data_IF_159041019684
#
_entry.id   IF_159041019684
#
_cell.length_a   1.000
_cell.length_b   1.000
_cell.length_c   1.000
_cell.angle_alpha   90.00
_cell.angle_beta   90.00
_cell.angle_gamma   90.00
#
_symmetry.space_group_name_H-M   'P 1'
#
loop_
_entity.id
_entity.type
_entity.pdbx_description
1 polymer ?
#
# COMPACT_ATOMS: atom_id res chain seq x y z
N UNK A 1 -33.96 13.67 -0.75
CA UNK A 1 -34.23 12.43 -2.01
C UNK A 1 -32.72 11.76 -1.56
N UNK A 2 -33.07 10.55 -0.34
CA UNK A 2 -32.01 9.82 0.13
C UNK A 2 -31.25 9.40 -0.66
N UNK A 3 -29.73 9.66 -0.45
CA UNK A 3 -28.64 8.80 -1.15
C UNK A 3 -28.79 7.35 -1.55
N UNK A 4 -29.17 6.79 -2.72
CA UNK A 4 -28.78 5.61 -2.82
C UNK A 4 -28.46 4.60 -2.23
N UNK A 5 -28.07 3.30 -1.69
CA UNK A 5 -26.78 2.49 -0.63
C UNK A 5 -25.72 2.45 -2.10
N UNK A 6 -24.29 3.03 -1.92
CA UNK A 6 -23.09 2.81 -3.18
C UNK A 6 -23.65 2.94 -4.12
N UNK A 7 -23.98 4.24 -4.36
CA UNK A 7 -23.89 4.98 -5.52
C UNK A 7 -25.33 4.73 -6.36
N UNK A 8 -25.93 3.59 -5.60
CA UNK A 8 -27.20 2.64 -6.54
C UNK A 8 -26.31 1.61 -7.64
N UNK A 9 -24.82 1.64 -7.27
CA UNK A 9 -24.17 0.12 -8.17
C UNK A 9 -24.65 -1.45 -7.30
N UNK A 10 -24.99 -1.80 -7.94
CA UNK A 10 -24.50 -3.47 -7.61
C UNK A 10 -24.01 -4.58 -8.65
N UNK A 11 -23.56 -5.52 -8.06
CA UNK A 11 -23.34 -6.68 -8.90
C UNK A 11 -21.61 -6.25 -9.11
N UNK A 12 -21.59 -6.78 -10.73
CA UNK A 12 -19.95 -6.36 -10.84
C UNK A 12 -19.87 -5.08 -11.11
N UNK A 13 -20.69 -3.85 -11.15
CA UNK A 13 -20.45 -2.38 -11.06
C UNK A 13 -19.77 -2.12 -9.94
N UNK A 14 -20.38 -2.44 -8.72
CA UNK A 14 -20.13 -2.10 -7.50
C UNK A 14 -18.54 -2.84 -7.27
N UNK A 15 -18.00 -3.77 -7.43
CA UNK A 15 -16.73 -4.43 -7.49
C UNK A 15 -15.69 -4.00 -8.64
N UNK A 16 -16.25 -3.09 -9.44
CA UNK A 16 -15.14 -2.51 -10.80
C UNK A 16 -15.34 -1.24 -9.67
N UNK A 17 -15.82 -0.42 -9.07
CA UNK A 17 -16.22 0.91 -8.52
C UNK A 17 -14.96 1.00 -6.82
N UNK A 18 -15.08 -0.47 -6.10
CA UNK A 18 -14.15 -0.78 -5.36
C UNK A 18 -12.86 -1.46 -5.67
N UNK A 19 -12.59 -1.82 -7.27
CA UNK A 19 -11.31 -1.46 -7.90
C UNK A 19 -11.08 -0.76 -8.28
N UNK A 20 -11.36 0.19 -8.85
CA UNK A 20 -10.89 1.44 -9.80
C UNK A 20 -10.76 2.70 -8.32
N UNK A 21 -11.73 2.49 -7.46
CA UNK A 21 -11.76 3.99 -6.47
C UNK A 21 -10.99 3.80 -5.18
N UNK A 22 -11.00 2.80 -4.52
CA UNK A 22 -10.39 1.89 -3.87
C UNK A 22 -8.83 1.34 -3.63
N UNK A 23 -9.16 0.16 -4.60
CA UNK A 23 -8.07 -0.74 -4.48
C UNK A 23 -6.62 0.47 -5.53
N UNK A 24 -7.17 0.52 -6.79
CA UNK A 24 -6.01 0.84 -7.58
C UNK A 24 -5.47 1.91 -6.84
N UNK A 25 -5.74 3.24 -6.53
CA UNK A 25 -5.09 4.65 -5.84
C UNK A 25 -4.26 3.96 -4.40
N UNK A 26 -4.58 2.88 -3.84
CA UNK A 26 -4.09 2.32 -2.50
C UNK A 26 -2.69 1.55 -3.40
N UNK A 27 -2.85 0.92 -4.35
CA UNK A 27 -1.70 -0.02 -4.66
C UNK A 27 -1.06 0.89 -5.55
N UNK A 28 -1.44 1.68 -5.96
CA UNK A 28 -0.58 2.76 -7.05
C UNK A 28 0.09 3.29 -5.95
N UNK A 29 -0.32 3.85 -4.92
CA UNK A 29 0.53 4.90 -3.51
C UNK A 29 1.52 3.97 -2.74
N UNK A 30 1.16 2.49 -3.04
CA UNK A 30 2.35 1.52 -2.24
C UNK A 30 3.68 1.42 -3.34
N UNK A 31 2.72 1.23 -4.80
CA UNK A 31 3.97 1.66 -5.79
C UNK A 31 4.98 2.34 -5.72
N UNK A 32 4.05 3.41 -5.73
CA UNK A 32 5.28 4.98 -5.91
C UNK A 32 5.96 5.35 -4.92
N UNK A 33 5.78 4.87 -3.40
CA UNK A 33 6.34 4.82 -2.31
C UNK A 33 7.84 4.08 -2.35
N UNK A 34 7.51 3.20 -3.41
CA UNK A 34 8.74 2.12 -3.52
C UNK A 34 9.82 3.07 -4.75
N UNK A 35 9.19 3.65 -5.64
CA UNK A 35 9.91 3.89 -6.52
C UNK A 35 10.50 5.51 -6.41
N UNK A 36 9.53 6.73 -5.75
CA UNK A 36 9.89 7.46 -5.60
C UNK A 36 11.43 8.07 -4.36
N UNK A 37 11.34 7.03 -3.61
CA UNK A 37 12.90 7.37 -3.25
C UNK A 37 14.00 7.16 -3.86
N UNK A 38 14.21 6.20 -5.00
CA UNK A 38 15.41 5.92 -5.63
C UNK A 38 15.52 7.36 -6.49
N UNK A 39 14.76 7.84 -6.77
CA UNK A 39 14.99 9.16 -7.83
C UNK A 39 15.49 10.30 -6.71
N UNK A 40 14.50 10.14 -5.52
CA UNK A 40 15.32 11.66 -4.99
C UNK A 40 16.48 11.42 -3.92
N UNK A 41 16.87 10.48 -3.61
CA UNK A 41 18.30 10.18 -3.25
C UNK A 41 19.31 10.62 -4.50
N UNK A 42 19.36 10.66 -5.33
CA UNK A 42 20.21 11.56 -6.74
C UNK A 42 20.39 12.93 -6.46
N UNK A 43 19.51 13.58 -6.39
CA UNK A 43 19.40 15.14 -6.44
C UNK A 43 19.91 15.89 -5.25
N UNK A 44 20.89 16.74 -5.74
CA UNK A 44 21.41 17.87 -5.18
C UNK A 44 20.58 18.53 -4.23
N UNK A 45 19.64 18.92 -3.85
CA UNK A 45 18.84 19.97 -3.34
C UNK A 45 18.43 18.84 -2.23
N UNK A 46 18.73 17.39 -2.36
CA UNK A 46 17.80 16.71 -1.30
C UNK A 46 18.94 16.39 -0.48
N UNK A 47 20.39 15.89 -0.93
CA UNK A 47 21.84 16.03 -0.57
C UNK A 47 22.19 17.13 1.02
N UNK A 48 22.14 17.94 0.19
CA UNK A 48 22.05 19.48 0.28
C UNK A 48 21.71 19.97 1.76
N UNK A 49 19.78 19.54 1.86
CA UNK A 49 18.95 19.29 2.97
C UNK A 49 19.44 17.96 3.68
N UNK A 50 19.77 17.15 3.59
CA UNK A 50 19.70 16.08 4.84
C UNK A 50 21.61 15.62 4.53
N UNK A 51 22.40 16.24 4.40
CA UNK A 51 24.03 15.83 4.41
C UNK A 51 24.62 14.36 4.92
N UNK A 52 23.58 14.01 6.33
CA UNK A 52 24.09 12.59 6.50
C UNK A 52 23.60 11.74 5.91
N UNK A 53 23.10 11.58 4.88
CA UNK A 53 22.60 10.79 3.71
C UNK A 53 22.84 10.75 2.49
N UNK A 54 24.00 11.95 1.98
CA UNK A 54 24.75 12.18 1.00
C UNK A 54 26.12 11.12 0.60
N UNK A 55 25.65 10.31 -0.60
CA UNK A 55 26.47 9.39 -0.83
C UNK A 55 27.32 9.62 -2.25
N UNK A 56 26.63 11.14 -2.99
CA UNK A 56 27.11 10.98 -4.24
C UNK A 56 28.71 12.00 -4.04
N UNK A 57 28.29 13.30 -2.93
CA UNK A 57 29.63 14.23 -3.32
C UNK A 57 30.67 14.25 -1.70
N UNK A 58 30.50 12.57 -1.24
CA UNK A 58 31.30 12.41 -0.11
C UNK A 58 32.24 10.93 -0.53
N UNK A 59 33.41 10.87 0.14
CA UNK A 59 34.33 10.03 -0.08
C UNK A 59 34.84 9.21 1.08
N UNK A 60 35.67 8.03 0.68
CA UNK A 60 36.55 7.24 1.99
C UNK A 60 35.58 6.75 3.08
N UNK A 61 35.43 7.04 4.19
CA UNK A 61 35.13 6.25 5.33
C UNK A 61 33.67 7.07 5.47
N UNK A 62 33.57 8.31 5.22
CA UNK A 62 32.78 9.18 5.40
C UNK A 62 31.33 8.35 4.91
N UNK A 63 31.51 8.27 3.37
CA UNK A 63 30.52 7.72 2.59
C UNK A 63 30.27 6.23 2.60
N UNK A 64 31.11 5.10 3.46
CA UNK A 64 30.48 4.21 3.84
C UNK A 64 29.77 4.32 5.15
N UNK A 65 29.65 5.24 6.20
CA UNK A 65 28.45 5.71 7.34
C UNK A 65 27.69 6.54 6.46
N UNK A 66 27.24 7.96 5.67
CA UNK A 66 26.54 7.92 5.27
C UNK A 66 25.52 6.68 4.15
N UNK A 67 26.55 6.03 3.59
CA UNK A 67 25.44 4.99 2.46
C UNK A 67 24.85 4.19 3.90
N UNK A 68 25.28 3.61 4.99
CA UNK A 68 25.00 2.91 6.41
C UNK A 68 23.35 3.76 7.07
N UNK A 69 23.56 5.34 6.97
CA UNK A 69 22.55 6.37 7.34
C UNK A 69 21.55 5.97 6.35
N UNK A 70 21.59 6.53 5.55
CA UNK A 70 20.80 6.24 4.02
C UNK A 70 20.17 4.64 3.78
N UNK A 71 20.86 3.60 4.01
CA UNK A 71 19.83 2.15 4.24
C UNK A 71 18.74 2.33 4.95
N UNK A 72 19.74 2.63 6.20
CA UNK A 72 18.72 2.47 7.57
C UNK A 72 17.69 3.50 7.62
N UNK A 73 17.46 4.71 7.05
CA UNK A 73 16.14 5.45 7.07
C UNK A 73 15.55 4.54 5.95
N UNK A 74 16.15 4.38 4.73
CA UNK A 74 15.18 3.44 3.63
C UNK A 74 14.62 2.34 4.34
N UNK A 75 15.52 1.51 5.22
CA UNK A 75 14.50 0.64 5.76
C UNK A 75 13.66 0.58 7.10
N UNK A 76 13.38 1.88 7.54
CA UNK A 76 13.06 1.88 8.70
C UNK A 76 11.32 2.36 8.24
N UNK A 77 11.14 2.89 6.72
CA UNK A 77 9.75 2.80 5.97
C UNK A 77 9.44 1.17 6.40
N UNK A 78 10.03 0.07 6.22
CA UNK A 78 9.44 -1.10 5.91
C UNK A 78 8.78 -1.64 7.56
N UNK A 79 10.32 -1.12 8.54
CA UNK A 79 9.84 -1.55 9.86
C UNK A 79 8.66 -0.57 10.38
N UNK A 80 8.01 0.12 10.03
CA UNK A 80 7.08 1.13 10.04
C UNK A 80 5.76 0.16 9.74
N UNK A 81 5.75 -0.35 8.09
CA UNK A 81 5.05 -0.79 7.64
C UNK A 81 4.48 -2.58 8.89
N UNK A 82 5.46 -3.47 9.21
CA UNK A 82 5.14 -4.33 10.02
C UNK A 82 4.34 -4.08 10.95
N UNK A 83 5.01 -3.23 11.56
CA UNK A 83 4.09 -2.74 12.80
C UNK A 83 2.75 -2.21 12.52
N UNK A 84 2.55 -1.42 11.41
CA UNK A 84 1.10 -1.23 10.54
C UNK A 84 0.74 -2.01 10.34
N UNK A 85 1.36 -3.38 9.64
CA UNK A 85 0.38 -4.34 9.13
C UNK A 85 0.41 -5.41 10.47
N UNK A 86 0.79 -5.53 11.81
CA UNK A 86 0.48 -6.10 12.55
C UNK A 86 -0.78 -5.48 13.49
N UNK A 87 -0.96 -4.28 13.77
CA UNK A 87 -1.54 -3.45 14.21
C UNK A 87 -3.13 -3.78 13.61
N UNK A 88 -3.41 -3.80 12.06
CA UNK A 88 -4.45 -4.19 11.50
C UNK A 88 -4.68 -5.50 11.85
N UNK A 89 -4.02 -6.88 12.51
CA UNK A 89 -4.99 -7.86 12.78
C UNK A 89 -5.58 -7.88 13.68
N UNK A 90 -5.53 -6.84 14.64
CA UNK A 90 -6.39 -6.48 16.05
C UNK A 90 -7.27 -5.60 15.70
N UNK A 91 -6.91 -4.10 14.99
CA UNK A 91 -8.01 -3.40 14.60
C UNK A 91 -9.35 -3.97 13.45
N UNK A 92 -8.85 -4.36 12.66
CA UNK A 92 -9.53 -5.36 11.64
C UNK A 92 -10.73 -6.20 12.19
N UNK A 93 -10.49 -6.50 13.10
CA UNK A 93 -11.65 -7.77 13.80
C UNK A 93 -12.40 -6.48 14.78
N UNK A 94 -12.24 -6.00 15.31
CA UNK A 94 -12.87 -5.00 16.00
C UNK A 94 -13.16 -3.74 15.51
N UNK A 95 -12.60 -2.82 14.57
CA UNK A 95 -13.74 -1.73 14.15
C UNK A 95 -13.84 -1.75 12.11
N UNK A 96 -13.89 -3.30 11.94
CA UNK A 96 -14.33 -3.90 10.58
C UNK A 96 -12.97 -3.33 9.51
N UNK A 97 -13.62 -3.62 8.60
CA UNK A 97 -12.15 -3.09 6.99
C UNK A 97 -12.44 -1.99 7.51
N UNK A 98 -13.50 -1.50 6.72
CA UNK A 98 -13.51 0.05 5.93
C UNK A 98 -13.03 1.12 6.76
N UNK A 99 -13.48 0.70 8.07
CA UNK A 99 -12.91 2.00 9.27
C UNK A 99 -11.25 1.77 9.19
N UNK A 100 -10.28 0.34 8.85
CA UNK A 100 -9.11 0.53 8.96
C UNK A 100 -8.20 1.02 8.09
N UNK A 101 -9.03 0.94 6.86
CA UNK A 101 -8.57 1.30 5.60
C UNK A 101 -8.16 2.54 5.27
N UNK A 102 -9.85 3.48 6.39
CA UNK A 102 -9.83 4.78 6.33
C UNK A 102 -8.82 5.69 7.50
N UNK A 103 -8.31 4.58 8.61
CA UNK A 103 -7.46 5.15 9.33
C UNK A 103 -6.28 5.33 9.14
N UNK A 104 -5.65 4.15 8.67
CA UNK A 104 -4.29 3.72 7.48
C UNK A 104 -4.02 4.74 6.84
N UNK A 105 -4.63 4.78 5.71
CA UNK A 105 -4.80 6.23 5.04
C UNK A 105 -4.44 7.50 5.54
N UNK A 106 -5.20 7.86 6.39
CA UNK A 106 -5.09 9.10 7.39
C UNK A 106 -3.83 9.17 7.38
N UNK A 107 -3.37 8.11 8.54
CA UNK A 107 -2.03 7.78 9.07
C UNK A 107 -0.46 8.57 8.13
N UNK A 108 -1.24 7.72 6.96
CA UNK A 108 -0.14 7.88 5.39
C UNK A 108 -0.19 9.26 5.47
N UNK A 109 -1.12 9.58 4.95
CA UNK A 109 -0.85 11.04 5.00
C UNK A 109 -0.35 11.93 5.23
N UNK A 110 -0.44 11.98 7.50
CA UNK A 110 0.18 12.50 7.74
C UNK A 110 2.01 12.37 7.90
N UNK A 111 1.90 11.31 8.13
CA UNK A 111 3.67 10.65 7.32
C UNK A 111 4.09 11.36 6.02
N UNK A 112 3.19 11.56 4.88
CA UNK A 112 3.50 12.17 3.93
C UNK A 112 3.90 13.47 4.02
N UNK A 113 2.32 14.50 4.36
CA UNK A 113 2.83 15.28 5.34
C UNK A 113 4.07 15.94 5.92
N UNK A 114 4.64 14.87 6.74
CA UNK A 114 5.65 15.41 7.93
C UNK A 114 7.30 15.20 6.91
N UNK A 115 7.07 14.21 6.27
CA UNK A 115 8.32 14.01 5.24
C UNK A 115 8.33 15.26 3.70
N UNK A 116 7.31 15.57 3.71
CA UNK A 116 7.27 16.94 2.65
C UNK A 116 7.89 17.93 3.42
N UNK A 117 7.37 18.39 4.35
CA UNK A 117 7.95 19.55 5.44
C UNK A 117 8.68 19.17 6.26
N UNK A 118 9.57 18.58 5.50
CA UNK A 118 10.87 18.03 6.71
C UNK A 118 12.21 18.98 6.67
N UNK A 119 12.74 20.15 7.39
CA UNK A 119 13.84 20.46 7.89
C UNK A 119 14.70 19.97 8.15
N UNK A 120 14.69 18.83 9.66
CA UNK A 120 15.69 18.03 10.15
C UNK A 120 15.57 17.01 9.74
N UNK A 121 16.59 15.74 9.85
CA UNK A 121 17.11 14.78 9.31
C UNK A 121 16.05 13.32 10.71
N UNK A 122 16.22 14.30 11.68
CA UNK A 122 15.26 13.41 12.33
C UNK A 122 13.84 13.78 12.07
N UNK A 123 13.45 14.91 11.98
CA UNK A 123 11.85 14.84 11.61
C UNK A 123 11.66 13.79 10.02
N UNK A 124 12.84 13.96 9.36
CA UNK A 124 12.54 12.94 7.90
C UNK A 124 12.28 11.41 8.48
N UNK A 125 13.52 11.31 9.34
CA UNK A 125 13.08 9.65 10.36
C UNK A 125 11.90 9.26 10.57
N UNK A 126 11.54 10.17 11.64
CA UNK A 126 10.10 9.96 12.49
C UNK A 126 9.27 9.83 11.16
N UNK A 127 8.24 10.52 9.94
CA UNK A 127 7.90 10.78 9.02
C UNK A 127 8.26 9.16 8.38
N UNK A 128 9.50 8.63 7.98
CA UNK A 128 9.59 7.53 7.29
C UNK A 128 8.71 6.35 8.14
N UNK A 129 9.15 6.32 9.78
CA UNK A 129 8.10 4.85 10.08
C UNK A 129 6.94 5.37 10.36
N UNK A 130 6.29 6.71 10.75
CA UNK A 130 5.03 6.72 10.33
C UNK A 130 4.03 6.61 9.35
N UNK A 131 4.72 7.03 7.89
CA UNK A 131 4.42 6.77 6.71
C UNK A 131 4.31 5.52 6.54
N UNK A 132 5.45 4.43 6.75
CA UNK A 132 5.12 3.17 6.59
C UNK A 132 4.39 2.77 7.67
N UNK A 133 3.97 3.29 8.79
CA UNK A 133 2.86 2.71 9.78
C UNK A 133 1.46 2.81 8.61
N UNK A 134 1.29 3.35 8.21
CA UNK A 134 -0.41 3.79 7.61
C UNK A 134 0.33 3.14 6.45
N UNK A 135 1.29 2.47 5.48
CA UNK A 135 1.20 2.22 4.27
C UNK A 135 0.73 0.47 4.56
N UNK A 136 1.62 -0.38 5.65
CA UNK A 136 1.51 -1.12 6.11
C UNK A 136 -0.24 -2.10 6.68
N UNK A 137 -0.64 -0.96 6.79
CA UNK A 137 -1.68 -1.05 7.42
C UNK A 137 -2.45 -1.56 6.03
N UNK A 138 -2.62 -0.30 5.29
CA UNK A 138 -3.77 -0.76 4.25
C UNK A 138 -2.79 -1.42 3.07
N UNK A 139 -2.10 -1.96 2.79
CA UNK A 139 -1.65 -2.96 2.34
C UNK A 139 -1.98 -4.56 3.04
N UNK A 140 -2.06 -4.64 4.08
CA UNK A 140 -2.42 -5.68 4.49
C UNK A 140 -4.37 -6.25 4.60
N UNK A 141 -4.79 -4.38 4.73
CA UNK A 141 -6.35 -4.17 5.06
C UNK A 141 -6.96 -4.85 3.52
N UNK A 142 -6.50 -3.71 2.66
CA UNK A 142 -7.27 -3.57 1.40
C UNK A 142 -7.30 -4.68 0.72
N UNK A 143 -6.41 -5.85 0.80
CA UNK A 143 -6.69 -7.30 -0.22
C UNK A 143 -7.61 -8.32 0.49
N UNK A 144 -7.64 -7.79 1.88
CA UNK A 144 -8.23 -9.14 2.59
C UNK A 144 -10.10 -8.61 2.52
N UNK A 145 -10.26 -7.35 2.43
CA UNK A 145 -11.66 -6.27 2.04
C UNK A 145 -12.03 -6.98 0.84
N UNK A 146 -11.00 -6.81 0.07
CA UNK A 146 -11.13 -7.10 -1.68
C UNK A 146 -11.33 -8.40 -1.35
N UNK A 147 -11.05 -9.27 -1.16
CA UNK A 147 -11.44 -10.74 -0.90
C UNK A 147 -12.92 -11.11 -0.71
N UNK A 148 -13.19 -10.24 0.68
CA UNK A 148 -14.33 -10.24 1.34
C UNK A 148 -15.83 -10.22 0.49
N UNK A 149 -15.32 -9.24 -0.47
CA UNK A 149 -16.38 -8.29 -1.33
C UNK A 149 -16.46 -9.13 -2.81
N UNK A 150 -15.48 -9.62 -3.15
CA UNK A 150 -15.66 -10.54 -4.50
C UNK A 150 -15.87 -11.88 -4.22
N UNK A 151 -16.62 -12.33 -6.05
CA UNK A 151 -16.58 -13.45 -5.57
C UNK A 151 -15.63 -14.55 -5.93
N UNK A 152 -15.77 -15.87 -5.33
CA UNK A 152 -14.67 -16.78 -5.18
C UNK A 152 -13.85 -16.91 -6.60
N UNK A 153 -14.45 -17.35 -7.50
CA UNK A 153 -13.77 -17.30 -8.71
C UNK A 153 -13.06 -16.41 -9.16
N UNK A 154 -13.53 -14.56 -8.98
CA UNK A 154 -12.25 -13.46 -9.44
C UNK A 154 -11.24 -13.15 -8.42
N UNK A 155 -11.09 -14.06 -7.31
CA UNK A 155 -9.97 -13.81 -6.29
C UNK A 155 -8.29 -13.87 -6.74
N UNK A 156 -8.72 -14.68 -7.79
CA UNK A 156 -6.98 -14.82 -8.46
C UNK A 156 -6.78 -13.47 -9.38
N UNK A 157 -7.56 -13.10 -10.09
CA UNK A 157 -7.53 -11.80 -10.65
C UNK A 157 -7.55 -10.78 -10.25
N UNK A 158 -7.88 -11.07 -8.51
CA UNK A 158 -7.49 -9.78 -8.38
C UNK A 158 -6.41 -9.43 -7.43
N UNK A 159 -5.50 -10.20 -7.34
CA UNK A 159 -4.36 -10.16 -6.73
C UNK A 159 -3.03 -9.87 -7.70
N UNK A 160 -3.23 -10.33 -9.27
CA UNK A 160 -3.19 -10.07 -10.06
C UNK A 160 -2.95 -8.17 -10.72
N UNK A 161 -4.48 -8.17 -10.51
CA UNK A 161 -4.30 -6.65 -10.62
C UNK A 161 -3.55 -5.54 -9.49
N UNK A 162 -4.03 -5.86 -8.50
CA UNK A 162 -3.08 -5.43 -7.11
C UNK A 162 -1.46 -5.41 -7.69
N UNK A 163 -1.04 -6.01 -8.39
CA UNK A 163 0.42 -6.01 -8.49
C UNK A 163 0.48 -4.99 -10.18
N UNK A 164 -0.13 -5.11 -10.89
CA UNK A 164 -0.40 -4.30 -11.79
C UNK A 164 -0.31 -2.84 -11.26
N UNK A 165 -1.26 -2.50 -10.58
CA UNK A 165 -1.58 -1.23 -9.82
C UNK A 165 -0.18 -0.96 -9.03
N UNK A 166 0.90 -1.66 -8.39
CA UNK A 166 1.89 -1.58 -7.88
C UNK A 166 2.47 -0.92 -9.06
N UNK A 167 2.91 -1.45 -10.10
CA UNK A 167 3.71 -1.45 -11.21
C UNK A 167 3.51 0.07 -11.90
N UNK A 168 2.24 0.57 -12.07
CA UNK A 168 1.82 1.34 -12.81
C UNK A 168 2.26 2.78 -11.09
N UNK A 169 2.17 2.27 -10.38
CA UNK A 169 3.07 3.60 -9.26
C UNK A 169 4.01 3.51 -8.85
N UNK A 170 5.37 2.71 -9.68
CA UNK A 170 6.44 2.54 -9.90
C UNK A 170 6.63 3.49 -10.97
N UNK A 171 6.27 3.43 -11.76
CA UNK A 171 6.39 3.65 -13.13
C UNK A 171 6.28 5.45 -13.23
N UNK A 172 4.90 5.73 -12.71
CA UNK A 172 4.84 6.69 -12.30
C UNK A 172 6.06 7.14 -11.41
N UNK A 173 6.26 7.04 -10.12
CA UNK A 173 7.29 8.03 -9.50
C UNK A 173 8.73 7.78 -10.29
N UNK A 174 8.81 7.03 -11.20
CA UNK A 174 10.06 7.10 -12.10
C UNK A 174 9.92 8.75 -13.18
N UNK A 175 8.59 8.54 -13.87
CA UNK A 175 8.25 9.43 -14.36
C UNK A 175 8.70 11.43 -13.92
N UNK A 176 7.85 11.13 -12.84
CA UNK A 176 7.90 12.16 -11.78
C UNK A 176 9.15 12.74 -11.17
N UNK A 177 10.22 12.07 -11.35
CA UNK A 177 11.63 12.02 -10.90
C UNK A 177 12.65 12.26 -11.88
N UNK A 178 12.15 11.66 -12.78
CA UNK A 178 12.74 12.11 -14.01
C UNK A 178 12.29 13.65 -14.41
N UNK A 179 10.99 13.74 -14.72
CA UNK A 179 10.57 15.55 -14.82
C UNK A 179 11.18 16.59 -14.16
N UNK A 180 11.43 16.00 -12.48
CA UNK A 180 11.83 17.25 -11.79
C UNK A 180 13.50 17.02 -11.60
N UNK A 181 14.03 15.80 -11.99
CA UNK A 181 15.23 15.86 -12.11
C UNK A 181 15.83 17.17 -12.84
N UNK A 182 15.39 17.76 -13.84
CA UNK A 182 16.09 18.98 -14.92
C UNK A 182 15.50 20.29 -13.78
N UNK A 183 14.79 20.31 -12.76
CA UNK A 183 14.51 21.48 -11.82
C UNK A 183 15.79 21.40 -10.72
N UNK A 184 16.61 22.52 -10.96
CA UNK A 184 18.19 22.72 -10.42
C UNK A 184 17.64 23.50 -9.38
N UNK A 185 18.37 23.78 -8.30
CA UNK A 185 18.59 24.70 -6.92
C UNK A 185 17.86 25.29 -6.65
N UNK A 186 16.22 24.28 -6.35
CA UNK A 186 15.15 24.87 -5.70
C UNK A 186 14.57 23.07 -4.73
N UNK A 187 14.42 23.45 -3.34
CA UNK A 187 13.88 22.44 -2.49
C UNK A 187 12.15 21.80 -3.53
N UNK A 188 11.49 22.26 -4.23
CA UNK A 188 10.57 21.88 -4.90
C UNK A 188 10.88 20.30 -5.45
N UNK A 189 11.96 20.13 -6.25
CA UNK A 189 12.72 18.86 -6.61
C UNK A 189 12.22 17.77 -5.93
N UNK A 190 12.46 17.81 -4.58
CA UNK A 190 12.49 16.85 -4.22
C UNK A 190 10.79 16.66 -3.16
N UNK A 191 10.75 17.73 -2.59
CA UNK A 191 9.72 18.19 -2.17
C UNK A 191 7.73 17.98 -3.02
N UNK A 192 7.87 18.23 -4.00
CA UNK A 192 6.47 18.09 -4.65
C UNK A 192 6.80 16.60 -5.29
N UNK A 193 6.97 15.90 -5.71
CA UNK A 193 7.58 14.09 -5.54
C UNK A 193 6.70 13.73 -4.82
N UNK A 194 7.11 14.04 -3.17
CA UNK A 194 6.72 13.04 -1.94
C UNK A 194 5.47 14.01 -1.52
N UNK A 195 5.34 14.79 -2.05
CA UNK A 195 3.60 15.77 -1.46
C UNK A 195 3.10 15.07 -2.62
N UNK A 196 2.83 14.45 -3.58
CA UNK A 196 2.20 14.53 -4.95
C UNK A 196 1.31 12.51 -4.28
N UNK A 197 2.64 11.98 -3.64
CA UNK A 197 1.62 10.59 -3.11
C UNK A 197 0.03 10.88 -2.11
N UNK A 198 0.05 12.07 -1.49
CA UNK A 198 -0.70 12.43 -0.90
C UNK A 198 -2.04 12.36 -1.34
N UNK A 199 -2.08 12.38 -2.81
CA UNK A 199 -3.26 12.39 -3.45
C UNK A 199 -4.12 11.47 -3.73
N UNK A 200 -2.96 10.21 -4.19
CA UNK A 200 -3.98 8.64 -3.79
C UNK A 200 -4.19 8.55 -3.04
N UNK A 201 -4.11 8.47 -1.29
CA UNK A 201 -4.97 8.03 0.21
C UNK A 201 -5.86 9.05 0.21
N UNK A 202 -5.68 10.13 -0.41
CA UNK A 202 -6.92 11.39 -0.22
C UNK A 202 -7.94 10.49 -1.05
N UNK A 203 -8.15 10.34 -2.67
CA UNK A 203 -9.20 9.93 -3.18
C UNK A 203 -9.15 8.27 -2.80
N UNK A 204 -8.59 7.14 -2.00
CA UNK A 204 -9.29 6.08 -1.14
C UNK A 204 -9.52 6.56 0.02
N UNK A 205 -9.33 7.46 0.82
CA UNK A 205 -10.52 7.91 1.98
C UNK A 205 -11.71 8.28 1.68
N UNK A 206 -12.02 9.43 0.28
CA UNK A 206 -12.80 9.60 0.15
C UNK A 206 -13.96 8.24 -0.40
N UNK A 207 -13.35 7.77 -1.24
CA UNK A 207 -14.73 6.69 -1.51
C UNK A 207 -14.84 5.58 -0.83
N UNK A 208 -13.56 4.89 0.22
CA UNK A 208 -13.63 3.85 1.06
C UNK A 208 -15.25 4.02 1.85
N UNK A 209 -15.46 5.68 2.51
CA UNK A 209 -16.38 5.70 3.18
C UNK A 209 -18.43 5.19 2.88
N UNK A 210 -17.71 5.28 1.20
CA UNK A 210 -19.01 5.51 0.74
C UNK A 210 -19.37 4.10 -0.19
N UNK A 211 -18.61 2.91 0.01
CA UNK A 211 -18.50 1.87 -0.28
C UNK A 211 -19.02 0.93 0.57
N UNK A 212 -19.34 -0.34 0.36
CA UNK A 212 -19.76 -1.58 1.62
C UNK A 212 -18.63 -2.13 2.27
N UNK A 213 -19.09 -2.21 3.63
CA UNK A 213 -17.96 -2.48 4.41
C UNK A 213 -18.24 -4.47 4.27
N UNK A 214 -17.12 -5.38 4.94
CA UNK A 214 -17.32 -6.93 4.66
C UNK A 214 -18.05 -7.48 5.25
N UNK A 215 -19.03 -8.36 4.20
CA UNK A 215 -20.19 -9.01 4.63
C UNK A 215 -20.42 -9.62 5.65
N UNK A 216 -18.80 -10.46 5.74
CA UNK A 216 -18.13 -11.53 6.65
C UNK A 216 -18.08 -10.54 8.08
N UNK A 217 -17.44 -9.86 8.01
CA UNK A 217 -17.31 -9.30 9.18
C UNK A 217 -18.94 -8.43 10.08
N UNK A 218 -19.52 -7.80 8.98
CA UNK A 218 -20.87 -7.77 9.64
C UNK A 218 -21.40 -8.76 10.18
N UNK A 219 -21.55 -10.19 9.86
CA UNK A 219 -22.00 -11.46 10.22
C UNK A 219 -21.14 -11.70 11.28
N UNK A 220 -20.41 -12.04 11.52
CA UNK A 220 -19.57 -12.19 12.44
C UNK A 220 -19.20 -11.24 14.01
N UNK A 221 -19.90 -9.79 13.54
CA UNK A 221 -20.31 -9.06 14.72
C UNK A 221 -21.60 -8.89 15.06
N UNK A 222 -22.72 -10.24 14.09
CA UNK A 222 -23.61 -10.32 14.74
C UNK A 222 -24.68 -9.63 13.96
N UNK A 223 -24.28 -8.67 12.97
CA UNK A 223 -24.73 -7.50 12.10
C UNK A 223 -25.87 -8.34 10.89
N UNK A 224 -26.36 -9.43 11.10
CA UNK A 224 -26.59 -10.36 10.00
C UNK A 224 -27.44 -9.26 8.58
N UNK A 225 -28.56 -8.57 9.45
CA UNK A 225 -29.28 -7.86 8.09
C UNK A 225 -28.72 -6.43 7.63
N UNK A 226 -27.78 -6.48 8.06
CA UNK A 226 -26.57 -5.55 7.06
C UNK A 226 -26.16 -6.16 6.53
N UNK A 227 -25.35 -7.60 7.07
CA UNK A 227 -24.66 -8.38 6.32
C UNK A 227 -25.71 -8.87 4.74
N UNK A 228 -26.46 -9.40 5.14
CA UNK A 228 -27.46 -9.75 4.19
C UNK A 228 -27.77 -8.38 3.06
N UNK A 229 -27.97 -7.51 3.14
CA UNK A 229 -27.89 -6.33 1.88
C UNK A 229 -26.53 -5.37 1.20
N UNK A 230 -25.88 -5.77 2.18
CA UNK A 230 -24.25 -6.03 1.25
C UNK A 230 -24.36 -7.22 0.38
N UNK A 231 -24.31 -8.48 1.05
CA UNK A 231 -24.39 -9.77 -0.28
C UNK A 231 -25.44 -9.45 -1.09
N UNK A 232 -26.85 -9.01 -0.63
CA UNK A 232 -27.54 -8.59 -2.23
C UNK A 232 -26.86 -7.95 -2.60
N UNK A 233 -26.47 -7.14 -2.65
CA UNK A 233 -25.80 -5.83 -3.50
C UNK A 233 -24.57 -6.18 -4.33
N UNK A 234 -23.71 -7.21 -3.15
CA UNK A 234 -23.15 -7.84 -4.12
C UNK A 234 -23.46 -8.54 -5.62
N UNK A 235 -23.85 -9.51 -5.06
CA UNK A 235 -24.61 -10.80 -5.58
C UNK A 235 -25.71 -10.10 -7.28
N UNK A 236 -26.33 -8.97 -6.50
CA UNK A 236 -27.21 -8.33 -7.60
C UNK A 236 -28.32 -9.24 -7.71
N UNK A 237 -28.43 -9.76 -6.33
CA UNK A 237 -29.78 -10.49 -6.02
C UNK A 237 -30.69 -9.85 -5.17
N UNK A 238 -32.25 -10.17 -4.74
CA UNK A 238 -33.13 -9.70 -3.56
C UNK A 238 -32.23 -10.07 -2.21
N UNK A 239 -32.61 -9.20 -1.29
CA UNK A 239 -32.48 -10.02 0.10
C UNK A 239 -32.77 -10.99 0.69
N UNK A 240 -33.88 -11.25 0.42
CA UNK A 240 -34.36 -12.37 0.20
C UNK A 240 -34.37 -13.97 -0.55
N UNK A 241 -33.14 -13.86 -1.40
CA UNK A 241 -33.24 -14.99 -2.31
C UNK A 241 -32.18 -16.40 -1.44
N UNK A 242 -32.79 -17.31 -2.01
CA UNK A 242 -32.17 -18.55 -1.27
C UNK A 242 -30.82 -18.43 -1.64
N UNK A 243 -30.16 -18.08 -2.86
CA UNK A 243 -28.94 -18.19 -2.88
C UNK A 243 -28.13 -16.77 -1.61
N UNK A 244 -28.94 -16.06 -1.45
CA UNK A 244 -28.01 -14.87 -0.16
C UNK A 244 -28.19 -15.97 1.24
N UNK A 245 -29.11 -16.45 1.28
CA UNK A 245 -29.07 -17.51 2.44
C UNK A 245 -28.41 -18.89 2.68
N UNK A 246 -28.05 -19.00 1.77
CA UNK A 246 -26.71 -19.87 1.74
C UNK A 246 -25.36 -19.75 1.96
N UNK A 247 -25.39 -18.70 0.93
CA UNK A 247 -23.79 -18.05 1.59
C UNK A 247 -23.63 -17.47 2.57
N UNK A 248 -25.15 -16.51 3.12
CA UNK A 248 -24.99 -16.05 5.22
C UNK A 248 -25.00 -17.66 5.74
N UNK A 249 -25.30 -18.73 5.36
CA UNK A 249 -25.24 -19.74 6.58
C UNK A 249 -23.72 -20.58 6.30
N UNK A 250 -23.39 -20.35 4.74
CA UNK A 250 -22.06 -20.46 4.72
C UNK A 250 -21.03 -19.86 5.42
N UNK A 251 -21.22 -18.47 5.51
CA UNK A 251 -20.08 -17.77 6.46
C UNK A 251 -19.80 -18.18 7.48
N UNK A 252 -21.53 -18.08 8.16
CA UNK A 252 -22.03 -18.50 9.85
C UNK A 252 -21.13 -20.03 9.76
N UNK A 253 -21.40 -21.34 9.20
CA UNK A 253 -20.82 -22.36 9.48
C UNK A 253 -19.58 -22.28 9.39
N UNK A 254 -18.59 -21.55 8.46
CA UNK A 254 -17.35 -21.15 8.67
C UNK A 254 -16.40 -20.10 9.75
N UNK A 255 -17.58 -19.72 10.78
CA UNK A 255 -17.05 -18.71 11.63
C UNK A 255 -17.53 -19.59 12.94
N UNK A 256 -17.95 -20.41 12.70
CA UNK A 256 -17.98 -21.49 14.21
C UNK A 256 -17.57 -22.83 14.06
N UNK A 257 -16.84 -22.46 12.97
CA UNK A 257 -15.52 -23.79 12.57
C UNK A 257 -14.23 -23.00 13.04
N UNK A 258 -14.27 -21.67 13.06
CA UNK A 258 -12.81 -20.55 13.65
C UNK A 258 -13.66 -19.61 14.58
N UNK A 259 -13.79 -19.79 15.67
CA UNK A 259 -14.39 -19.24 16.60
C UNK A 259 -12.99 -18.41 16.65
N UNK A 260 -12.77 -16.91 16.66
CA UNK A 260 -11.92 -15.87 16.29
C UNK A 260 -11.10 -15.45 17.57
N UNK A 261 -10.72 -16.06 18.52
CA UNK A 261 -9.84 -15.82 19.51
C UNK A 261 -8.54 -16.16 18.99
N UNK A 262 -7.49 -14.90 19.61
CA UNK A 262 -6.17 -15.40 19.51
C UNK A 262 -5.96 -16.35 19.63
N UNK A 263 -6.33 -16.93 21.41
CA UNK A 263 -6.22 -17.81 22.02
C UNK A 263 -6.27 -19.61 21.59
N UNK A 264 -7.24 -19.42 20.28
CA UNK A 264 -7.29 -20.37 19.46
C UNK A 264 -6.47 -20.94 18.57
N UNK A 265 -6.24 -19.46 17.95
CA UNK A 265 -4.82 -19.52 17.21
C UNK A 265 -3.52 -20.07 17.23
N UNK A 266 -3.60 -20.49 18.67
CA UNK A 266 -2.24 -21.21 18.92
C UNK A 266 -2.85 -22.69 19.18
N UNK A 267 -3.82 -23.42 19.04
CA UNK A 267 -4.29 -24.59 19.25
C UNK A 267 -4.40 -25.85 18.25
N UNK A 268 -5.18 -24.69 17.50
CA UNK A 268 -5.70 -25.85 16.04
C UNK A 268 -4.43 -25.19 14.68
N UNK A 269 -3.42 -25.84 15.10
CA UNK A 269 -2.42 -25.26 14.06
C UNK A 269 -2.17 -26.21 12.70
N UNK A 270 -3.32 -25.89 11.60
CA UNK A 270 -3.25 -26.25 10.27
C UNK A 270 -2.08 -25.32 9.56
N UNK A 271 -1.34 -25.79 8.99
CA UNK A 271 0.15 -25.32 8.65
C UNK A 271 0.10 -24.56 7.39
N UNK A 272 -0.75 -25.29 6.38
CA UNK A 272 -0.74 -24.46 5.29
C UNK A 272 -1.89 -23.42 4.68
N UNK A 273 -2.39 -23.02 5.36
CA UNK A 273 -3.55 -21.96 5.05
C UNK A 273 -3.37 -20.72 4.98
N UNK A 274 -2.69 -20.53 6.31
CA UNK A 274 -1.92 -19.58 7.03
C UNK A 274 -0.51 -18.95 6.14
N UNK A 275 0.26 -20.31 6.05
CA UNK A 275 1.47 -19.73 5.07
C UNK A 275 1.48 -18.84 3.94
N UNK A 276 0.21 -19.20 3.38
CA UNK A 276 0.58 -18.69 1.73
C UNK A 276 0.42 -16.89 2.18
N UNK A 277 -0.68 -16.50 2.86
CA UNK A 277 -0.94 -14.64 3.41
C UNK A 277 0.54 -14.44 4.11
N UNK A 278 0.92 -14.92 4.86
CA UNK A 278 1.91 -14.68 5.74
C UNK A 278 3.54 -14.31 5.05
N UNK A 279 3.33 -15.79 4.03
CA UNK A 279 5.03 -16.13 3.38
C UNK A 279 4.59 -14.42 2.16
N UNK A 280 2.89 -14.53 1.69
CA UNK A 280 2.91 -13.95 0.45
C UNK A 280 3.54 -12.30 0.85
N UNK A 281 3.20 -12.11 2.11
CA UNK A 281 2.97 -10.68 2.33
C UNK A 281 4.64 -10.29 3.13
N UNK A 282 5.40 -11.36 3.81
CA UNK A 282 6.67 -11.48 4.07
C UNK A 282 7.87 -11.08 2.61
N UNK A 283 7.10 -12.13 1.24
CA UNK A 283 8.12 -12.14 0.46
C UNK A 283 7.75 -10.87 -0.11
N UNK A 284 6.59 -10.46 -0.26
CA UNK A 284 6.37 -8.12 -0.86
C UNK A 284 6.81 -7.43 -0.03
N UNK A 285 7.25 -7.63 1.44
CA UNK A 285 7.45 -6.75 2.43
C UNK A 285 9.13 -7.12 2.29
N UNK A 286 9.72 -8.19 1.70
CA UNK A 286 11.51 -8.42 1.39
C UNK A 286 11.84 -8.36 -0.20
N UNK A 287 10.76 -8.09 -1.02
CA UNK A 287 10.48 -7.71 -2.88
C UNK A 287 10.98 -5.98 -2.46
N UNK A 288 10.37 -4.95 -1.66
CA UNK A 288 10.71 -3.63 -1.58
C UNK A 288 12.27 -3.61 -1.53
N UNK A 289 12.63 -4.16 -0.62
CA UNK A 289 14.64 -3.57 -0.11
C UNK A 289 14.96 -3.69 -1.82
N UNK A 290 14.74 -5.29 -2.48
CA UNK A 290 15.46 -6.19 -3.01
C UNK A 290 15.22 -4.86 -4.65
N UNK A 291 14.06 -4.82 -4.76
CA UNK A 291 13.75 -3.88 -5.79
C UNK A 291 14.52 -2.46 -5.76
N UNK A 292 14.38 -1.86 -4.70
CA UNK A 292 15.57 -0.76 -4.29
C UNK A 292 16.97 -1.05 -4.55
N UNK A 293 17.48 -2.00 -4.17
CA UNK A 293 18.70 -2.27 -4.53
C UNK A 293 19.19 -2.61 -5.92
N UNK A 294 18.26 -3.33 -6.58
CA UNK A 294 18.73 -3.29 -7.89
C UNK A 294 18.33 -2.27 -8.86
N UNK A 295 17.61 -1.36 -8.32
CA UNK A 295 17.33 0.01 -9.00
C UNK A 295 18.69 1.17 -8.63
N UNK A 296 19.65 0.76 -7.57
CA UNK A 296 20.74 1.09 -7.20
C UNK A 296 21.69 0.96 -8.12
N UNK A 297 21.76 -0.30 -7.79
CA UNK A 297 23.19 -1.06 -8.67
C UNK A 297 23.33 -1.32 -10.18
N UNK A 298 21.86 -1.02 -10.90
CA UNK A 298 22.20 -0.86 -12.52
C UNK A 298 22.09 0.30 -12.73
N UNK A 299 22.21 1.36 -13.06
CA UNK A 299 22.62 2.72 -12.82
C UNK A 299 24.22 3.17 -12.91
N UNK A 300 24.19 2.50 -11.70
CA UNK A 300 26.07 1.97 -11.64
C UNK A 300 26.75 1.74 -12.45
N UNK A 301 26.44 0.38 -12.35
CA UNK A 301 27.19 -0.77 -13.20
C UNK A 301 27.21 -0.25 -14.83
N UNK A 302 26.08 0.58 -15.37
CA UNK A 302 25.82 1.33 -16.49
C UNK A 302 26.90 1.95 -17.15
N UNK A 303 26.97 2.73 -15.94
CA UNK A 303 27.93 4.03 -16.30
C UNK A 303 29.53 3.41 -15.94
N UNK A 304 29.52 2.63 -15.69
CA UNK A 304 30.89 1.75 -15.51
C UNK A 304 31.16 1.25 -16.64
N UNK A 305 29.80 0.91 -17.52
CA UNK A 305 30.41 0.18 -18.74
C UNK A 305 29.89 0.87 -20.23
N UNK A 306 29.45 2.35 -20.27
CA UNK A 306 28.86 3.05 -21.41
C UNK A 306 29.29 3.85 -21.12
N UNK A 307 29.53 4.85 -20.91
CA UNK A 307 29.96 6.39 -20.82
C UNK A 307 28.94 7.21 -21.08
N UNK A 308 29.37 8.51 -20.67
CA UNK A 308 28.56 9.58 -19.92
C UNK A 308 27.27 9.99 -20.81
N UNK A 309 26.91 9.21 -21.72
CA UNK A 309 25.48 9.36 -22.53
C UNK A 309 24.71 9.15 -21.06
N UNK A 310 23.98 10.11 -20.27
CA UNK A 310 23.02 9.57 -19.42
C UNK A 310 21.37 9.35 -19.78
N UNK A 311 21.17 10.13 -20.23
CA UNK A 311 20.22 10.26 -21.32
C UNK A 311 19.44 9.10 -21.81
N UNK A 312 20.35 8.45 -22.43
CA UNK A 312 19.51 6.89 -23.09
C UNK A 312 19.12 5.51 -22.29
N UNK A 313 20.58 5.72 -21.48
CA UNK A 313 20.59 4.66 -19.91
C UNK A 313 19.14 4.75 -19.05
N UNK A 314 18.94 6.21 -18.60
CA UNK A 314 17.66 6.05 -18.05
C UNK A 314 16.13 5.90 -18.44
N UNK A 315 16.19 6.28 -20.13
CA UNK A 315 15.17 5.88 -20.49
C UNK A 315 14.60 4.41 -20.85
N UNK A 316 15.79 3.59 -20.81
CA UNK A 316 15.93 2.34 -21.11
C UNK A 316 15.64 1.44 -19.48
N UNK A 317 16.05 1.76 -18.82
CA UNK A 317 15.64 1.37 -17.28
C UNK A 317 13.84 1.69 -16.78
N UNK A 318 13.07 2.24 -17.92
CA UNK A 318 11.62 2.59 -17.14
C UNK A 318 10.90 1.49 -18.43
N UNK A 319 11.65 0.91 -19.24
CA UNK A 319 10.95 -0.23 -19.91
C UNK A 319 11.35 -1.91 -19.47
N UNK A 320 12.06 -2.19 -18.22
CA UNK A 320 12.48 -3.08 -17.88
C UNK A 320 12.21 -3.44 -16.05
#
# INVERSE_FOLDING_TARGET
MGLKPYFGLRGNALLRAALFLVVCPTFTCYGYNMGVTGGLLTLDAFNSQFPRIDTIHTHGAQNQENSQMQGTVIALYTVGGIFGALSCIFLGDLWGRRKVIFITNFVSIIGAILMTASFDFAQFIVARLVLGLGIGGYVATVPVWQSEISPAHKRGSNVVTDGIFVGVGVTLALWIDLGFYFVKGNSVSWRFPLAFQIVMPVITMIFITMLPESPRWLIKNGQVEEGRKVLAALLDLDEHSDDVNENILSIETSLAYCPGSWTDKTIKRNRRTEAMPRTQFFFYSMEGPRQVTHQHFHPELWSSYVGPNLLLGKCMAIFY
#
